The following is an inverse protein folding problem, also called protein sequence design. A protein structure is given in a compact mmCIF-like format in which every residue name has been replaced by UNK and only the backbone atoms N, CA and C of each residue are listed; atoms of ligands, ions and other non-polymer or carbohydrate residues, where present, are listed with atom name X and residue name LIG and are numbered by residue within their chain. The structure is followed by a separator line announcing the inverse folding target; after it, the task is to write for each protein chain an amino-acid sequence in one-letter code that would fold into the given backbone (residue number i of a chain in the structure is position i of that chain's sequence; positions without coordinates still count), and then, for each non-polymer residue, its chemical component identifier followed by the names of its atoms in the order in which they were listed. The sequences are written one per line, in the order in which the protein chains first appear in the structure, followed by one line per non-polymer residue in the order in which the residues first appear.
data_IF_283933719779
#
_entry.id   IF_283933719779
#
_cell.length_a   1.000
_cell.length_b   1.000
_cell.length_c   1.000
_cell.angle_alpha   90.00
_cell.angle_beta   90.00
_cell.angle_gamma   90.00
#
_symmetry.space_group_name_H-M   'P 1'
#
loop_
_entity.id
_entity.type
_entity.pdbx_description
1 polymer ?
#
# COMPACT_ATOMS: atom_id res chain seq x y z
N UNK A 1 14.59 21.00 -9.74
CA UNK A 1 13.67 20.61 -10.47
C UNK A 1 14.27 18.55 -9.86
N UNK A 2 13.33 18.04 -9.39
CA UNK A 2 12.69 16.76 -9.11
C UNK A 2 11.84 16.64 -10.24
N UNK A 3 12.47 15.51 -10.79
CA UNK A 3 11.08 14.88 -11.90
C UNK A 3 10.34 14.28 -10.80
N UNK A 4 9.33 15.02 -10.76
CA UNK A 4 8.18 13.77 -10.31
C UNK A 4 7.69 12.60 -11.77
N UNK A 5 8.69 11.30 -10.89
CA UNK A 5 7.82 10.21 -11.73
C UNK A 5 6.77 9.68 -11.86
N UNK A 6 6.14 10.57 -12.90
CA UNK A 6 4.64 9.73 -12.87
C UNK A 6 4.50 8.03 -13.19
N UNK A 7 4.30 7.76 -11.57
CA UNK A 7 4.02 6.40 -11.63
C UNK A 7 2.91 5.93 -12.39
N UNK A 8 2.73 5.38 -13.87
CA UNK A 8 2.08 5.29 -14.30
C UNK A 8 0.83 4.35 -13.72
N UNK A 9 -0.31 4.87 -13.49
CA UNK A 9 -1.44 4.55 -12.80
C UNK A 9 -1.39 2.63 -13.20
N UNK A 10 -1.25 2.03 -12.23
CA UNK A 10 -0.94 0.53 -12.38
C UNK A 10 -2.71 0.19 -12.85
N UNK A 11 -2.80 0.31 -14.01
CA UNK A 11 -4.47 -0.69 -14.55
C UNK A 11 -4.60 -1.87 -14.55
N UNK A 12 -5.41 -2.71 -14.34
CA UNK A 12 -5.92 -3.70 -14.58
C UNK A 12 -4.62 -4.96 -15.21
N UNK A 13 -4.89 -4.57 -16.48
CA UNK A 13 -3.81 -5.09 -17.68
C UNK A 13 -2.31 -4.70 -17.40
N UNK A 14 -1.99 -3.85 -16.68
CA UNK A 14 -0.47 -3.44 -16.08
C UNK A 14 0.09 -4.64 -15.36
N UNK A 15 -0.75 -4.55 -14.49
CA UNK A 15 -0.92 -6.05 -13.19
C UNK A 15 -0.75 -7.08 -13.62
N UNK A 16 -1.53 -7.48 -14.82
CA UNK A 16 -1.54 -8.76 -15.43
C UNK A 16 -0.54 -9.14 -15.94
N UNK A 17 0.16 -8.18 -16.88
CA UNK A 17 1.83 -8.14 -17.51
C UNK A 17 2.73 -8.23 -16.00
N UNK A 18 3.28 -7.53 -15.55
CA UNK A 18 3.38 -7.50 -14.55
C UNK A 18 4.02 -8.82 -13.64
N UNK A 19 2.66 -9.91 -13.49
CA UNK A 19 2.21 -11.00 -12.86
C UNK A 19 2.71 -12.13 -13.87
N UNK A 20 2.57 -12.05 -15.28
CA UNK A 20 2.75 -12.72 -15.98
C UNK A 20 4.86 -12.85 -15.85
N UNK A 21 5.44 -11.39 -16.51
CA UNK A 21 6.36 -11.69 -15.87
C UNK A 21 7.15 -12.52 -15.06
N UNK A 22 6.53 -11.50 -13.67
CA UNK A 22 7.42 -12.36 -12.56
C UNK A 22 7.57 -13.87 -12.74
N UNK A 23 5.96 -14.81 -12.65
CA UNK A 23 6.27 -15.93 -12.88
C UNK A 23 7.17 -16.78 -14.17
N UNK A 24 6.94 -15.83 -15.33
CA UNK A 24 8.10 -16.28 -16.43
C UNK A 24 9.52 -16.05 -15.74
N UNK A 25 10.14 -15.00 -15.36
CA UNK A 25 11.31 -14.84 -14.67
C UNK A 25 11.58 -16.73 -13.15
N UNK A 26 10.48 -16.45 -12.35
CA UNK A 26 10.63 -17.76 -11.33
C UNK A 26 10.85 -19.14 -12.28
N UNK A 27 9.79 -19.16 -13.42
CA UNK A 27 10.36 -20.82 -14.20
C UNK A 27 11.24 -20.69 -15.06
N UNK A 28 11.94 -19.11 -15.63
CA UNK A 28 13.36 -19.42 -16.06
C UNK A 28 14.33 -19.55 -15.27
N UNK A 29 14.67 -19.26 -14.05
CA UNK A 29 15.74 -19.86 -12.87
C UNK A 29 15.30 -20.97 -12.63
N UNK A 30 14.49 -21.63 -12.39
CA UNK A 30 14.04 -23.01 -12.40
C UNK A 30 14.73 -24.11 -13.49
N UNK A 31 14.69 -23.38 -14.52
CA UNK A 31 14.78 -23.86 -16.03
C UNK A 31 16.45 -23.55 -16.09
N UNK A 32 17.11 -22.47 -15.32
CA UNK A 32 18.60 -22.44 -15.40
C UNK A 32 19.07 -23.29 -14.46
N UNK A 33 18.95 -22.96 -13.44
CA UNK A 33 19.20 -24.10 -12.68
C UNK A 33 18.93 -25.63 -12.38
N UNK A 34 18.09 -25.92 -13.14
CA UNK A 34 17.89 -27.45 -13.91
C UNK A 34 19.07 -27.74 -14.90
N UNK A 35 19.08 -26.63 -15.63
CA UNK A 35 20.17 -26.81 -16.81
C UNK A 35 21.73 -26.45 -16.30
N UNK A 36 22.06 -25.93 -15.36
CA UNK A 36 22.91 -25.51 -14.92
C UNK A 36 23.81 -26.94 -14.40
N UNK A 37 22.74 -27.59 -13.25
CA UNK A 37 22.85 -29.29 -12.77
C UNK A 37 23.51 -30.28 -13.56
N UNK A 38 22.01 -30.25 -15.05
CA UNK A 38 22.49 -31.34 -15.95
C UNK A 38 24.14 -31.44 -16.43
N UNK A 39 24.68 -29.90 -16.57
CA UNK A 39 26.11 -29.94 -17.39
C UNK A 39 27.07 -30.95 -16.53
N UNK A 40 26.48 -31.13 -15.03
CA UNK A 40 27.62 -31.99 -13.88
C UNK A 40 27.13 -33.20 -14.18
N UNK A 41 25.97 -34.07 -14.35
CA UNK A 41 25.56 -35.13 -14.31
C UNK A 41 26.37 -36.32 -15.02
N UNK A 42 26.70 -35.73 -16.55
CA UNK A 42 27.99 -36.41 -17.89
C UNK A 42 29.14 -36.54 -17.08
N UNK A 43 29.68 -35.92 -15.99
CA UNK A 43 30.89 -36.21 -15.59
C UNK A 43 30.65 -37.26 -14.79
N UNK A 44 31.74 -38.31 -15.06
CA UNK A 44 31.92 -39.42 -13.79
C UNK A 44 32.88 -38.70 -12.35
N UNK A 45 31.82 -38.18 -11.51
CA UNK A 45 32.36 -37.56 -10.73
C UNK A 45 33.29 -38.43 -9.25
N UNK A 46 32.71 -39.61 -9.72
CA UNK A 46 33.24 -40.56 -9.24
C UNK A 46 34.56 -41.10 -9.01
N UNK A 47 34.88 -41.14 -10.37
CA UNK A 47 36.48 -41.52 -11.04
C UNK A 47 37.19 -40.18 -10.62
N UNK A 48 36.90 -38.89 -10.32
CA UNK A 48 37.58 -37.82 -10.44
C UNK A 48 37.77 -37.10 -8.71
N UNK A 49 36.87 -38.07 -8.06
CA UNK A 49 37.34 -38.04 -6.55
C UNK A 49 37.65 -39.06 -5.99
N UNK A 50 37.83 -40.74 -6.56
CA UNK A 50 38.16 -41.41 -5.97
C UNK A 50 39.82 -41.17 -5.50
N UNK A 51 40.63 -40.32 -5.91
CA UNK A 51 41.98 -40.21 -5.22
C UNK A 51 42.45 -38.80 -4.47
N UNK A 52 40.97 -38.37 -4.56
CA UNK A 52 40.74 -36.88 -3.99
C UNK A 52 41.69 -36.51 -2.37
N UNK A 53 43.11 -36.59 -2.16
CA UNK A 53 43.72 -36.08 -0.69
C UNK A 53 42.72 -35.45 -0.23
N UNK A 54 41.57 -35.71 0.79
CA UNK A 54 41.30 -34.63 1.98
C UNK A 54 42.17 -33.97 2.77
N UNK A 55 42.19 -32.37 2.21
CA UNK A 55 42.53 -31.61 2.73
C UNK A 55 42.39 -30.88 4.52
N UNK A 56 40.80 -31.25 4.92
CA UNK A 56 40.39 -30.59 5.99
C UNK A 56 39.37 -31.91 6.29
N UNK A 57 39.22 -32.08 7.48
CA UNK A 57 37.94 -33.11 8.17
C UNK A 57 36.73 -32.53 8.00
N UNK A 58 36.35 -31.26 7.05
CA UNK A 58 34.97 -30.63 6.58
C UNK A 58 34.64 -31.10 5.33
N UNK A 59 35.78 -31.37 4.39
CA UNK A 59 35.65 -31.56 2.86
C UNK A 59 34.97 -33.16 2.34
N UNK A 60 34.85 -34.10 3.90
CA UNK A 60 34.40 -35.10 3.73
C UNK A 60 32.46 -35.24 3.94
N UNK A 61 32.00 -34.05 4.12
CA UNK A 61 30.49 -33.82 4.40
C UNK A 61 29.94 -34.02 3.38
N UNK A 62 30.60 -33.51 1.95
CA UNK A 62 30.14 -33.53 0.89
C UNK A 62 30.46 -34.49 -0.32
N UNK A 63 29.96 -35.75 -0.46
CA UNK A 63 31.01 -36.53 -1.51
C UNK A 63 30.99 -35.89 -2.76
N UNK A 64 30.24 -34.91 -3.24
CA UNK A 64 30.25 -34.29 -4.75
C UNK A 64 29.79 -32.95 -4.48
N UNK A 65 30.85 -31.94 -4.38
CA UNK A 65 30.40 -30.51 -3.80
C UNK A 65 30.06 -29.63 -4.93
N UNK A 66 30.35 -30.36 -5.98
CA UNK A 66 29.70 -29.54 -7.44
C UNK A 66 28.41 -29.40 -7.92
N UNK A 67 27.56 -30.68 -7.31
CA UNK A 67 26.21 -31.28 -7.73
C UNK A 67 25.40 -30.27 -6.25
N UNK A 68 25.90 -29.79 -5.27
CA UNK A 68 25.61 -29.66 -3.86
C UNK A 68 24.19 -28.37 -4.42
N UNK A 69 23.10 -29.48 -4.25
CA UNK A 69 22.08 -27.66 -4.53
C UNK A 69 21.83 -27.06 -3.21
N UNK A 70 22.32 -27.45 -2.08
CA UNK A 70 22.47 -26.46 -1.22
C UNK A 70 23.44 -25.40 -0.52
N UNK A 71 24.48 -25.19 -1.77
CA UNK A 71 25.12 -24.55 -2.16
C UNK A 71 24.82 -22.75 -2.21
N UNK A 72 23.94 -23.05 -2.70
CA UNK A 72 23.45 -21.99 -3.49
C UNK A 72 21.88 -21.18 -2.51
N UNK A 73 22.00 -22.26 -1.43
CA UNK A 73 20.66 -21.47 -0.28
C UNK A 73 20.55 -19.88 -0.43
N UNK A 74 22.05 -19.93 0.30
CA UNK A 74 21.93 -18.27 0.65
C UNK A 74 21.29 -17.52 -0.37
N UNK A 75 21.85 -17.50 -1.84
CA UNK A 75 21.40 -17.06 -2.77
C UNK A 75 20.37 -17.07 -2.97
N UNK A 76 19.55 -18.40 -2.77
CA UNK A 76 18.16 -18.77 -3.29
C UNK A 76 16.72 -18.00 -1.84
N UNK A 77 17.31 -17.74 -0.80
CA UNK A 77 16.89 -17.22 -0.25
C UNK A 77 16.70 -15.44 0.01
N UNK A 78 18.33 -14.69 -0.08
CA UNK A 78 17.65 -13.55 -1.07
C UNK A 78 16.93 -13.14 -1.83
N UNK A 79 17.26 -14.47 -3.06
CA UNK A 79 15.80 -14.04 -4.00
C UNK A 79 15.16 -14.21 -3.66
N UNK A 80 14.19 -15.04 -2.61
CA UNK A 80 13.30 -15.28 -2.01
C UNK A 80 12.65 -14.00 -1.11
N UNK A 81 14.04 -13.43 -0.31
CA UNK A 81 12.93 -12.58 -0.02
C UNK A 81 13.11 -10.72 -0.65
N UNK A 82 13.68 -10.94 -1.81
CA UNK A 82 13.56 -9.68 -2.73
C UNK A 82 12.38 -9.54 -3.20
N UNK A 83 12.27 -10.92 -3.18
CA UNK A 83 10.77 -11.26 -4.44
C UNK A 83 9.37 -10.76 -3.31
N UNK A 84 9.26 -11.48 -2.13
CA UNK A 84 8.55 -11.14 -1.11
C UNK A 84 8.38 -9.91 -0.73
N UNK A 85 9.69 -9.14 -0.96
CA UNK A 85 9.27 -7.17 -0.54
C UNK A 85 9.42 -6.89 -1.92
N UNK A 86 9.54 -7.27 -2.94
CA UNK A 86 9.11 -6.39 -3.96
C UNK A 86 6.98 -6.78 -4.21
N UNK A 87 6.74 -8.28 -3.66
CA UNK A 87 5.63 -8.52 -3.95
C UNK A 87 4.71 -7.33 -2.66
N UNK A 88 5.56 -7.30 -1.40
CA UNK A 88 4.88 -6.73 -1.08
C UNK A 88 4.63 -5.18 -1.01
N UNK A 89 5.49 -4.40 -1.60
CA UNK A 89 5.76 -3.29 -2.42
C UNK A 89 4.67 -2.92 -3.26
N UNK A 90 4.14 -4.49 -4.36
CA UNK A 90 3.54 -4.27 -5.10
C UNK A 90 1.78 -4.40 -4.69
N UNK A 91 1.76 -4.89 -3.57
CA UNK A 91 0.33 -5.09 -3.17
C UNK A 91 0.08 -3.58 -2.19
N UNK A 92 0.93 -3.06 -1.74
CA UNK A 92 0.48 -1.48 -1.28
C UNK A 92 0.60 -0.54 -2.64
N UNK A 93 1.07 -0.58 -3.91
CA UNK A 93 1.34 -0.15 -4.74
C UNK A 93 -0.13 -0.12 -5.49
N UNK A 94 -1.08 -1.34 -5.23
CA UNK A 94 -1.95 -1.54 -5.93
C UNK A 94 -3.02 -0.36 -5.65
N UNK A 95 -3.24 0.68 -6.31
CA UNK A 95 -4.64 1.84 -5.61
C UNK A 95 -4.91 1.75 -7.04
N UNK A 96 -6.58 1.99 -7.58
CA UNK A 96 -7.23 2.08 -8.40
C UNK A 96 -7.38 3.80 -8.29
N UNK A 97 -7.43 4.43 -9.36
CA UNK A 97 -7.45 6.04 -9.37
C UNK A 97 -8.77 5.95 -10.22
N UNK A 98 -9.64 6.72 -9.69
CA UNK A 98 -10.98 6.74 -10.07
C UNK A 98 -11.17 7.82 -11.05
N UNK A 99 -11.62 7.63 -12.47
CA UNK A 99 -11.48 8.39 -13.58
C UNK A 99 -11.81 9.86 -13.42
N UNK A 100 -10.87 10.86 -13.70
CA UNK A 100 -11.36 12.19 -13.90
C UNK A 100 -12.72 12.55 -14.63
N UNK A 101 -13.73 12.59 -13.18
CA UNK A 101 -14.50 13.09 -13.83
C UNK A 101 -14.62 14.81 -14.06
N UNK A 102 -14.80 14.83 -15.30
CA UNK A 102 -14.90 16.16 -16.35
C UNK A 102 -15.92 16.51 -15.91
N UNK A 103 -16.10 17.72 -14.40
CA UNK A 103 -16.46 18.32 -14.63
C UNK A 103 -16.76 19.66 -15.49
N UNK A 104 -17.78 19.89 -16.29
CA UNK A 104 -18.00 21.19 -17.50
C UNK A 104 -17.41 22.73 -16.06
N UNK A 105 -16.97 23.59 -16.20
CA UNK A 105 -16.86 24.64 -15.08
C UNK A 105 -18.38 25.13 -15.09
N UNK A 106 -19.08 25.09 -15.94
CA UNK A 106 -20.99 25.23 -15.36
C UNK A 106 -21.62 24.37 -14.89
N UNK A 107 -21.58 23.05 -14.70
CA UNK A 107 -22.21 22.26 -14.22
C UNK A 107 -22.50 22.96 -12.39
N UNK A 108 -21.15 23.57 -11.59
CA UNK A 108 -21.51 24.18 -10.32
C UNK A 108 -21.77 25.29 -10.42
N UNK A 109 -22.17 26.15 -11.44
CA UNK A 109 -23.10 27.71 -11.65
C UNK A 109 -24.44 27.16 -11.28
N UNK A 110 -25.19 26.87 -9.86
CA UNK A 110 -26.15 27.05 -9.86
C UNK A 110 -26.72 28.62 -10.58
N UNK A 111 -27.50 28.50 -11.29
CA UNK A 111 -28.39 29.90 -11.57
C UNK A 111 -28.37 30.70 -10.00
N UNK A 112 -27.61 31.68 -9.83
CA UNK A 112 -27.87 32.57 -8.20
C UNK A 112 -29.43 32.97 -8.51
N UNK A 113 -30.59 32.22 -8.80
CA UNK A 113 -32.08 32.68 -8.52
C UNK A 113 -31.68 33.18 -6.91
N UNK A 114 -31.08 34.02 -7.08
CA UNK A 114 -31.37 34.63 -5.23
C UNK A 114 -32.79 35.10 -5.50
N UNK A 115 -33.61 34.84 -4.53
CA UNK A 115 -34.80 35.42 -4.35
C UNK A 115 -35.20 36.89 -3.51
N UNK A 116 -34.53 38.07 -4.16
CA UNK A 116 -34.95 39.19 -4.20
C UNK A 116 -35.93 39.48 -3.45
N UNK A 117 -35.78 39.19 -1.95
CA UNK A 117 -36.80 39.13 -0.52
C UNK A 117 -36.73 40.84 -0.92
N UNK A 118 -38.48 41.06 -1.24
CA UNK A 118 -39.06 42.73 -1.45
C UNK A 118 -38.34 43.52 -0.52
N UNK A 119 -37.88 44.78 -0.88
CA UNK A 119 -37.14 45.56 0.22
C UNK A 119 -38.40 45.32 1.69
N UNK A 120 -37.72 45.60 2.54
CA UNK A 120 -38.01 45.56 4.26
C UNK A 120 -39.17 46.69 3.60
N UNK A 121 -40.22 46.91 4.11
CA UNK A 121 -41.54 47.97 4.63
C UNK A 121 -41.05 48.41 5.78
N UNK A 122 -40.51 50.14 6.32
CA UNK A 122 -40.39 50.83 6.82
C UNK A 122 -40.71 50.00 8.34
N UNK A 123 -40.40 49.50 9.32
CA UNK A 123 -40.88 48.80 10.34
C UNK A 123 -41.20 50.15 11.52
N UNK A 124 -42.61 50.06 12.29
CA UNK A 124 -43.02 50.85 12.73
C UNK A 124 -42.10 51.20 14.21
N UNK A 125 -42.12 52.63 14.61
CA UNK A 125 -41.37 52.54 15.69
C UNK A 125 -42.15 51.86 16.95
N UNK A 126 -40.74 51.42 17.90
CA UNK A 126 -41.57 50.58 18.59
C UNK A 126 -42.44 51.20 19.95
N UNK A 127 -43.42 50.16 20.22
CA UNK A 127 -43.97 50.33 21.08
C UNK A 127 -43.29 51.31 22.63
N UNK A 128 -44.02 52.31 23.37
CA UNK A 128 -43.25 52.79 24.67
C UNK A 128 -43.41 51.66 26.04
N UNK A 129 -42.32 51.95 26.41
CA UNK A 129 -42.15 50.61 27.74
C UNK A 129 -42.95 50.38 28.39
N UNK A 130 -43.19 49.39 29.07
CA UNK A 130 -43.66 48.94 30.35
C UNK A 130 -43.45 49.51 31.54
N UNK A 131 -44.10 49.64 32.56
CA UNK A 131 -44.31 49.99 33.66
C UNK A 131 -43.26 49.39 34.83
N UNK A 132 -42.70 49.64 35.67
CA UNK A 132 -41.87 48.74 36.74
C UNK A 132 -43.11 47.72 37.50
N UNK A 133 -42.39 46.16 37.21
CA UNK A 133 -43.02 45.07 38.36
C UNK A 133 -43.02 45.94 40.00
N UNK A 134 -44.12 45.66 40.57
CA UNK A 134 -44.60 46.09 41.98
C UNK A 134 -43.04 45.16 42.77
N UNK A 135 -42.36 45.59 43.74
CA UNK A 135 -41.55 44.93 44.51
C UNK A 135 -42.49 44.15 45.61
N UNK A 136 -41.71 42.69 44.99
CA UNK A 136 -42.28 41.39 46.42
C UNK A 136 -41.65 41.66 47.63
N UNK A 137 -42.13 41.74 48.61
CA UNK A 137 -42.07 41.71 50.00
C UNK A 137 -41.75 39.93 50.18
N UNK A 138 -40.38 40.14 50.67
CA UNK A 138 -39.74 38.78 51.23
C UNK A 138 -40.73 37.97 52.16
N UNK A 139 -41.82 37.27 51.78
CA UNK A 139 -42.17 36.72 52.59
C UNK A 139 -41.01 35.41 53.55
N UNK A 140 -40.45 35.65 54.45
CA UNK A 140 -39.72 35.07 55.16
C UNK A 140 -39.99 33.48 54.92
N UNK A 141 -38.67 32.46 55.25
CA UNK A 141 -38.81 31.15 54.64
C UNK A 141 -39.40 30.37 56.54
N UNK A 142 -40.35 29.82 55.98
CA UNK A 142 -40.75 28.48 57.81
C UNK A 142 -39.61 28.00 57.77
N UNK A 143 -39.13 27.18 59.09
CA UNK A 143 -38.13 26.38 59.45
C UNK A 143 -38.08 25.21 58.91
N UNK A 144 -36.87 24.76 58.81
CA UNK A 144 -36.11 23.71 58.50
C UNK A 144 -36.46 22.71 59.71
N UNK A 145 -37.08 21.57 59.63
CA UNK A 145 -37.48 21.04 60.33
C UNK A 145 -36.96 19.18 60.67
N UNK A 146 -35.95 18.75 60.94
CA UNK A 146 -35.25 17.62 60.51
C UNK A 146 -36.18 16.53 60.71
#
# INVERSE_FOLDING_TARGET
MIYLLEVPALSGTNLMVVMGILTLVFVGIIFFMRTRFNRFSDSDLTAVHADRQKKSPLDSRNKYPEVDAFRYSGTLLNYGLLAALGAAILAFSWTQYDAEIFIPDDALEIEDDIEIEPPRTAEPPPPPPPPPPPVIEEVPDEEIVE
#
